data_IF_730665902880
#
_entry.id   IF_730665902880
#
_cell.length_a   1.000
_cell.length_b   1.000
_cell.length_c   1.000
_cell.angle_alpha   90.00
_cell.angle_beta   90.00
_cell.angle_gamma   90.00
#
_symmetry.space_group_name_H-M   'P 1'
#
loop_
_entity.id
_entity.type
_entity.pdbx_description
1 polymer ?
#
# COMPACT_ATOMS: atom_id res chain seq x y z
N UNK A 1 28.32 23.28 25.39
CA UNK A 1 27.91 23.00 24.36
C UNK A 1 26.50 21.34 24.24
N UNK A 2 25.54 21.09 24.93
CA UNK A 2 24.83 20.48 25.38
C UNK A 2 25.04 19.32 23.84
N UNK A 3 25.20 18.37 23.97
CA UNK A 3 24.65 17.68 22.61
C UNK A 3 23.32 16.81 22.96
N UNK A 4 22.63 17.64 22.27
CA UNK A 4 21.08 17.17 22.18
C UNK A 4 20.82 15.54 21.76
N UNK A 5 20.20 14.81 22.64
CA UNK A 5 19.95 13.83 22.99
C UNK A 5 19.43 13.26 21.40
N UNK A 6 20.13 13.00 20.91
CA UNK A 6 19.89 12.48 18.90
C UNK A 6 19.55 11.32 19.28
N UNK A 7 19.61 10.27 19.95
CA UNK A 7 18.78 8.99 20.27
C UNK A 7 17.89 8.91 21.16
N UNK A 8 17.36 10.15 21.48
CA UNK A 8 15.92 9.95 21.97
C UNK A 8 15.03 10.53 21.04
N UNK A 9 15.47 11.50 20.35
CA UNK A 9 14.74 12.05 19.47
C UNK A 9 14.80 10.76 18.06
N UNK A 10 15.44 10.43 17.63
CA UNK A 10 15.10 9.38 16.86
C UNK A 10 14.67 7.99 17.13
N UNK A 11 14.18 7.77 18.82
CA UNK A 11 13.34 6.79 19.07
C UNK A 11 12.15 7.20 18.80
N UNK A 12 11.63 8.82 19.22
CA UNK A 12 10.53 9.20 18.94
C UNK A 12 10.02 9.06 17.48
N UNK A 13 10.98 9.27 16.79
CA UNK A 13 10.91 9.53 15.13
C UNK A 13 10.91 8.35 15.07
N UNK A 14 11.50 7.33 14.78
CA UNK A 14 11.54 5.60 14.51
C UNK A 14 9.81 5.48 13.57
N UNK A 15 8.81 5.79 14.65
CA UNK A 15 7.18 4.90 14.33
C UNK A 15 6.76 5.63 13.09
N UNK A 16 7.14 7.42 12.99
CA UNK A 16 6.59 8.25 12.17
C UNK A 16 7.36 7.64 11.21
N UNK A 17 8.71 7.41 11.03
CA UNK A 17 9.78 6.84 9.61
C UNK A 17 9.19 5.65 9.48
N UNK A 18 8.95 4.90 10.13
CA UNK A 18 8.57 3.14 9.95
C UNK A 18 7.08 3.32 8.90
N UNK A 19 6.00 4.20 9.52
CA UNK A 19 4.54 4.52 8.71
C UNK A 19 5.20 5.35 7.53
N UNK A 20 5.64 6.42 7.39
CA UNK A 20 6.12 7.22 5.81
C UNK A 20 6.45 5.75 4.94
N UNK A 21 7.85 5.09 5.73
CA UNK A 21 7.91 3.77 4.89
C UNK A 21 6.66 2.68 4.04
N UNK A 22 6.05 2.25 5.18
CA UNK A 22 4.96 1.45 4.56
C UNK A 22 3.51 2.57 4.07
N UNK A 23 3.58 3.45 3.88
CA UNK A 23 3.19 4.77 3.07
C UNK A 23 3.28 3.87 1.44
N UNK A 24 4.28 3.80 0.98
CA UNK A 24 4.85 3.27 -0.10
C UNK A 24 5.08 1.33 -0.20
N UNK A 25 3.98 0.75 0.15
CA UNK A 25 4.41 -0.46 -0.14
C UNK A 25 4.42 -1.34 -1.54
N UNK A 26 5.11 -2.39 -1.50
CA UNK A 26 4.59 -2.74 -2.46
C UNK A 26 3.58 -4.34 -2.45
N UNK A 27 2.84 -4.55 -3.20
CA UNK A 27 1.38 -5.34 -2.63
C UNK A 27 0.81 -5.94 -4.44
N UNK A 28 0.67 -7.16 -4.24
CA UNK A 28 0.58 -7.57 -5.14
C UNK A 28 -1.11 -7.74 -5.58
N UNK A 29 -1.57 -7.81 -6.76
CA UNK A 29 -2.94 -8.01 -7.18
C UNK A 29 -3.33 -9.37 -6.93
N UNK A 30 -4.16 -9.58 -6.64
CA UNK A 30 -5.02 -11.07 -5.97
C UNK A 30 -6.36 -10.96 -7.12
N UNK A 31 -7.59 -10.22 -6.58
CA UNK A 31 -8.64 -10.11 -7.24
C UNK A 31 -9.35 -8.96 -7.74
N UNK A 32 -9.86 -8.89 -8.78
CA UNK A 32 -10.29 -7.05 -9.61
C UNK A 32 -11.67 -7.06 -9.64
N UNK A 33 -12.37 -6.62 -9.40
CA UNK A 33 -14.05 -6.34 -9.17
C UNK A 33 -14.36 -5.02 -9.96
N UNK A 34 -14.44 -5.04 -10.88
CA UNK A 34 -14.66 -4.20 -12.13
C UNK A 34 -16.42 -3.83 -12.24
N UNK A 35 -17.21 -4.18 -11.83
CA UNK A 35 -18.40 -4.40 -11.34
C UNK A 35 -18.90 -3.08 -11.05
N UNK A 36 -18.15 -2.38 -10.34
CA UNK A 36 -18.85 -0.89 -9.47
C UNK A 36 -18.38 0.28 -10.02
N UNK A 37 -18.68 1.29 -9.86
CA UNK A 37 -18.85 2.88 -9.92
C UNK A 37 -17.13 3.04 -10.21
N UNK A 38 -16.46 1.87 -9.18
CA UNK A 38 -15.08 2.20 -9.06
C UNK A 38 -14.21 1.12 -8.75
N UNK A 39 -12.94 0.42 -9.72
CA UNK A 39 -12.49 -1.26 -9.68
C UNK A 39 -11.75 -0.83 -8.57
N UNK A 40 -12.20 -2.33 -7.84
CA UNK A 40 -11.87 -2.59 -6.18
C UNK A 40 -11.00 -3.59 -6.53
N UNK A 41 -9.89 -3.30 -6.25
CA UNK A 41 -8.56 -4.29 -5.67
C UNK A 41 -8.95 -5.02 -4.93
N UNK A 42 -8.58 -6.38 -4.10
CA UNK A 42 -7.80 -6.75 -3.51
C UNK A 42 -6.37 -7.35 -4.05
N UNK A 43 -5.79 -6.64 -2.74
CA UNK A 43 -4.42 -6.79 -2.92
C UNK A 43 -3.67 -7.70 -1.50
N UNK A 44 -2.10 -8.48 -1.73
CA UNK A 44 -1.70 -9.29 -0.91
C UNK A 44 -0.63 -8.41 -0.52
N UNK A 45 -0.20 -7.41 0.66
CA UNK A 45 0.52 -6.92 1.63
C UNK A 45 1.36 -7.38 1.87
N UNK A 46 2.88 -7.11 2.98
CA UNK A 46 3.89 -7.66 3.71
C UNK A 46 3.45 -8.50 4.74
N UNK A 47 3.53 -9.74 5.08
CA UNK A 47 3.17 -10.27 5.98
C UNK A 47 2.01 -11.31 6.26
N UNK A 48 1.84 -11.58 4.64
CA UNK A 48 0.52 -12.96 4.40
C UNK A 48 -0.77 -11.57 4.33
N UNK A 49 -0.52 -10.31 4.55
CA UNK A 49 -2.14 -9.83 4.83
C UNK A 49 -2.55 -9.28 3.99
N UNK A 50 -4.07 -9.19 3.41
CA UNK A 50 -5.14 -9.06 2.68
C UNK A 50 -5.59 -7.64 3.07
N UNK A 51 -5.61 -7.08 1.86
CA UNK A 51 -6.55 -5.61 1.93
C UNK A 51 -7.27 -6.02 0.02
N UNK A 52 -8.76 -6.08 0.83
CA UNK A 52 -9.88 -6.28 -0.09
C UNK A 52 -10.40 -4.40 -0.37
N UNK A 53 -10.63 -3.65 0.38
CA UNK A 53 -11.23 -2.91 0.27
C UNK A 53 -10.16 -1.16 -0.88
N UNK A 54 -9.61 -1.83 -1.60
CA UNK A 54 -8.80 -1.04 -2.17
C UNK A 54 -9.23 -0.65 -3.70
N UNK A 55 -9.71 1.08 -3.43
CA UNK A 55 -10.35 1.38 -4.95
C UNK A 55 -9.00 1.96 -5.69
N UNK A 56 -9.31 1.30 -6.92
CA UNK A 56 -8.34 2.23 -7.92
C UNK A 56 -9.10 3.16 -8.90
N UNK A 57 -9.10 4.14 -8.94
CA UNK A 57 -9.18 5.26 -9.98
C UNK A 57 -8.89 4.94 -11.12
N UNK A 58 -10.23 4.75 -12.54
CA UNK A 58 -9.51 4.50 -13.67
C UNK A 58 -9.19 6.04 -14.04
N UNK A 59 -8.22 6.08 -15.54
CA UNK A 59 -7.89 7.04 -15.88
C UNK A 59 -9.24 7.51 -17.03
N UNK A 60 -9.37 8.78 -17.08
CA UNK A 60 -10.54 9.48 -18.09
C UNK A 60 -10.16 8.40 -19.34
N UNK A 61 -11.38 8.28 -19.95
CA UNK A 61 -11.17 7.34 -21.17
C UNK A 61 -10.24 6.13 -21.29
N UNK A 62 -9.79 5.80 -20.43
CA UNK A 62 -9.38 4.92 -20.40
C UNK A 62 -9.47 3.25 -19.53
N UNK A 63 -9.77 2.05 -19.99
CA UNK A 63 -10.45 1.25 -19.05
C UNK A 63 -9.16 0.13 -19.23
N UNK A 64 -8.78 0.08 -18.44
CA UNK A 64 -7.75 -1.16 -18.20
C UNK A 64 -8.14 -2.34 -16.59
N UNK A 65 -8.17 -3.04 -16.88
CA UNK A 65 -7.73 -4.41 -16.37
C UNK A 65 -7.04 -5.31 -16.08
N UNK A 66 -5.96 -4.83 -14.81
CA UNK A 66 -4.80 -5.90 -14.40
C UNK A 66 -5.17 -6.88 -14.63
N UNK A 67 -4.11 -8.00 -14.97
CA UNK A 67 -4.58 -9.35 -14.58
C UNK A 67 -3.90 -9.82 -13.24
N UNK A 68 -4.70 -10.61 -12.20
CA UNK A 68 -4.33 -11.15 -11.52
C UNK A 68 -3.00 -11.82 -11.10
N UNK A 69 -2.59 -12.22 -10.34
CA UNK A 69 -0.89 -13.04 -10.33
C UNK A 69 -1.07 -14.41 -10.59
N UNK A 70 -0.56 -14.64 -11.68
CA UNK A 70 -0.48 -15.91 -12.29
C UNK A 70 0.01 -16.94 -10.80
N UNK A 71 -0.08 -17.32 -10.07
CA UNK A 71 0.19 -18.42 -9.26
C UNK A 71 0.61 -19.37 -9.95
N UNK A 72 1.46 -20.12 -10.23
CA UNK A 72 1.82 -21.28 -10.98
C UNK A 72 1.92 -22.81 -9.93
#
# INVERSE_FOLDING_TARGET
>A
MERVNDSALNRLLMPLMRRVRLMVARAVVNVIHDGRKVQNLQVGLLDDEESDDVERLQNYGHFSVPLPVQRR
#
